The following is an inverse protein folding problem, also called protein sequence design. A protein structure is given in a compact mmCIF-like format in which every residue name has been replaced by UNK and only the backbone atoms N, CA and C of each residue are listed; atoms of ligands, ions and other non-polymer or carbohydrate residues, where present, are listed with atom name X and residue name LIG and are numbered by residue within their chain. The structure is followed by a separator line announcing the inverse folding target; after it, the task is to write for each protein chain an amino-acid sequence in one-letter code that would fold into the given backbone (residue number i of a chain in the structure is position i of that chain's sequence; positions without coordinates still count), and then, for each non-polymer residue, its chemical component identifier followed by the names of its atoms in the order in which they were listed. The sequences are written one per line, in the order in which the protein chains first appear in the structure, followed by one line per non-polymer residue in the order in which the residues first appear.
data_IF_554723804919
#
_entry.id   IF_554723804919
#
_cell.length_a   1.000
_cell.length_b   1.000
_cell.length_c   1.000
_cell.angle_alpha   90.00
_cell.angle_beta   90.00
_cell.angle_gamma   90.00
#
_symmetry.space_group_name_H-M   'P 1'
#
loop_
_entity.id
_entity.type
_entity.pdbx_description
1 polymer ?
#
# COMPACT_ATOMS: atom_id res chain seq x y z
N UNK A 1 -10.05 -2.33 15.36
CA UNK A 1 -10.01 -2.66 13.81
C UNK A 1 -8.49 -2.70 13.89
N UNK A 2 -7.56 -3.50 13.62
CA UNK A 2 -6.21 -3.83 12.84
C UNK A 2 -5.69 -2.80 11.92
N UNK A 3 -4.70 -2.54 11.78
CA UNK A 3 -3.74 -1.91 11.16
C UNK A 3 -2.21 -2.18 11.07
N UNK A 4 -2.18 -2.50 9.64
CA UNK A 4 -0.41 -2.81 9.17
C UNK A 4 0.27 -2.31 8.96
N UNK A 5 0.81 -1.42 9.25
CA UNK A 5 1.88 -0.08 8.35
C UNK A 5 3.33 -0.36 8.59
N UNK A 6 3.97 -0.33 8.05
CA UNK A 6 5.52 -0.10 7.81
C UNK A 6 6.27 1.29 7.41
N UNK A 7 7.41 1.94 7.97
CA UNK A 7 7.34 3.08 8.12
C UNK A 7 9.28 3.00 7.30
N UNK A 8 9.58 3.99 6.17
CA UNK A 8 10.38 4.37 5.66
C UNK A 8 11.81 4.56 6.62
N UNK A 9 11.39 5.44 7.74
CA UNK A 9 12.16 6.14 8.69
C UNK A 9 12.23 5.55 10.21
N UNK A 10 13.00 5.64 10.96
CA UNK A 10 13.14 4.96 12.40
C UNK A 10 11.88 6.24 12.91
N UNK A 11 11.03 5.79 13.95
CA UNK A 11 10.35 7.06 14.28
C UNK A 11 10.73 6.70 16.14
N UNK A 12 10.43 8.00 17.00
CA UNK A 12 10.43 7.22 18.31
C UNK A 12 9.05 6.91 19.00
N UNK A 13 9.49 6.03 20.08
CA UNK A 13 7.96 5.57 20.22
C UNK A 13 7.23 6.19 20.80
N UNK A 14 7.81 7.81 21.49
CA UNK A 14 6.92 8.70 22.27
C UNK A 14 6.05 9.80 21.07
N UNK A 15 7.01 9.75 19.78
CA UNK A 15 6.34 10.48 18.43
C UNK A 15 5.68 9.37 17.55
N UNK A 16 5.52 8.26 18.01
CA UNK A 16 4.72 7.28 17.24
C UNK A 16 3.16 7.71 18.36
N UNK A 17 3.11 7.55 19.17
CA UNK A 17 1.84 8.17 19.91
C UNK A 17 1.30 9.15 20.04
N UNK A 18 2.05 10.24 19.61
CA UNK A 18 1.86 10.99 19.50
C UNK A 18 0.80 11.22 17.79
N UNK A 19 1.51 10.97 17.52
CA UNK A 19 0.89 10.69 15.83
C UNK A 19 -0.52 9.69 15.55
N UNK A 20 -0.54 8.30 16.48
CA UNK A 20 -1.25 7.48 16.83
C UNK A 20 -2.75 8.00 17.42
N UNK A 21 -2.34 8.99 18.29
CA UNK A 21 -2.93 9.75 19.05
C UNK A 21 -4.21 10.64 17.95
N UNK A 22 -3.65 11.51 17.12
CA UNK A 22 -3.69 12.14 16.01
C UNK A 22 -4.40 11.92 15.39
N UNK A 23 -3.87 10.65 14.38
CA UNK A 23 -4.33 9.91 13.89
C UNK A 23 -5.61 9.10 13.96
N UNK A 24 -6.29 8.61 15.14
CA UNK A 24 -7.27 7.68 15.95
C UNK A 24 -8.44 9.09 16.11
N UNK A 25 -7.99 10.13 16.82
CA UNK A 25 -8.52 11.17 17.66
C UNK A 25 -8.99 11.01 19.21
N UNK A 26 -7.72 10.05 19.45
CA UNK A 26 -7.76 9.94 21.02
C UNK A 26 -6.93 10.64 22.11
N UNK A 27 -6.67 10.30 23.33
CA UNK A 27 -6.01 11.26 23.86
C UNK A 27 -4.73 10.57 23.87
N UNK A 28 -3.51 10.80 24.22
CA UNK A 28 -2.01 10.68 24.10
C UNK A 28 -1.84 9.71 24.85
N UNK A 29 -2.28 10.03 26.18
CA UNK A 29 -1.93 8.42 27.18
C UNK A 29 -2.88 7.30 26.75
N UNK A 30 -4.00 7.43 25.94
CA UNK A 30 -4.65 6.40 25.75
C UNK A 30 -4.21 5.16 24.71
N UNK A 31 -2.94 5.87 24.45
CA UNK A 31 -1.93 5.03 23.29
C UNK A 31 -1.00 4.66 23.73
N UNK A 32 -0.65 2.81 23.86
CA UNK A 32 0.35 2.39 24.30
C UNK A 32 1.19 1.81 23.20
N UNK A 33 2.19 2.36 23.50
CA UNK A 33 3.57 2.27 22.11
C UNK A 33 4.57 1.32 22.70
N UNK A 34 4.91 -0.43 22.47
CA UNK A 34 5.40 -0.90 23.04
C UNK A 34 6.19 -1.65 22.20
N UNK A 35 7.28 -2.05 22.29
CA UNK A 35 8.04 -3.41 21.71
C UNK A 35 7.75 -5.02 22.33
N UNK A 36 7.00 -5.71 21.40
CA UNK A 36 6.90 -6.84 21.86
C UNK A 36 7.74 -7.95 22.71
N UNK A 37 9.09 -7.30 22.67
CA UNK A 37 10.44 -8.57 23.21
C UNK A 37 10.63 -7.69 24.38
N UNK A 38 9.54 -6.23 25.19
CA UNK A 38 9.66 -5.44 26.08
C UNK A 38 9.15 -6.42 27.71
N UNK A 39 9.10 -5.68 28.34
CA UNK A 39 8.59 -5.71 29.79
C UNK A 39 6.74 -5.67 29.72
N UNK A 40 6.25 -6.67 29.60
CA UNK A 40 4.54 -6.58 29.97
C UNK A 40 4.02 -5.84 30.73
N UNK A 41 4.85 -5.63 31.91
CA UNK A 41 4.49 -4.58 33.09
C UNK A 41 4.24 -3.34 32.98
N UNK A 42 5.31 -2.96 32.06
CA UNK A 42 5.10 -1.58 31.59
C UNK A 42 4.09 -1.31 30.44
N UNK A 43 3.30 -1.98 30.15
CA UNK A 43 2.47 -1.85 28.80
C UNK A 43 1.30 -1.35 29.84
N UNK A 44 0.60 -0.33 28.89
CA UNK A 44 -0.61 0.30 29.46
C UNK A 44 -2.08 -0.57 28.94
N UNK A 45 -2.25 -1.92 29.61
CA UNK A 45 -3.34 -2.88 28.80
C UNK A 45 -4.67 -1.88 29.12
N UNK A 46 -4.80 -0.95 29.29
CA UNK A 46 -6.37 -0.28 29.66
C UNK A 46 -6.44 1.13 28.25
N UNK A 47 -5.17 1.14 27.63
CA UNK A 47 -5.13 2.12 26.35
C UNK A 47 -6.26 1.43 25.06
N UNK A 48 -6.96 2.11 24.80
CA UNK A 48 -7.88 2.88 23.56
C UNK A 48 -7.24 1.88 22.27
N UNK A 49 -6.18 2.62 21.69
CA UNK A 49 -5.18 1.86 21.02
C UNK A 49 -3.82 1.22 21.80
N UNK A 50 -3.40 0.14 21.09
CA UNK A 50 -2.40 -0.58 21.66
C UNK A 50 -1.06 -0.79 20.04
N UNK A 51 0.15 -0.08 19.95
CA UNK A 51 0.47 -0.31 18.89
C UNK A 51 2.17 -0.89 19.18
N UNK A 52 2.54 -2.50 18.43
CA UNK A 52 3.01 -3.13 18.45
C UNK A 52 4.30 -2.78 17.60
N UNK A 53 5.78 -2.38 17.63
CA UNK A 53 6.18 -1.61 16.46
C UNK A 53 7.74 -2.90 16.63
N UNK A 54 8.43 -3.19 15.39
CA UNK A 54 9.39 -4.20 15.44
C UNK A 54 10.25 -3.04 14.17
N UNK A 55 11.41 -3.75 14.76
CA UNK A 55 12.66 -3.30 13.83
C UNK A 55 12.61 -4.33 12.62
N UNK A 56 13.16 -3.64 11.68
CA UNK A 56 13.21 -4.40 10.52
C UNK A 56 14.00 -3.62 9.51
N UNK A 57 14.59 -4.90 8.54
CA UNK A 57 15.64 -4.26 8.14
C UNK A 57 15.74 -4.38 6.00
N UNK A 58 16.08 -3.45 5.75
CA UNK A 58 16.30 -3.14 4.18
C UNK A 58 16.03 -1.68 4.04
N UNK A 59 14.85 -1.28 2.49
CA UNK A 59 14.23 -0.39 2.99
C UNK A 59 13.63 0.43 3.78
N UNK A 60 12.81 -0.11 4.09
CA UNK A 60 12.11 0.14 5.43
C UNK A 60 12.68 -0.02 7.48
N UNK A 61 12.45 0.55 8.08
CA UNK A 61 12.63 1.15 9.66
C UNK A 61 11.95 -0.24 10.55
N UNK A 62 10.45 0.07 10.79
CA UNK A 62 9.75 -0.51 11.43
C UNK A 62 8.25 -1.34 10.64
N UNK A 63 8.18 -2.46 11.56
CA UNK A 63 6.87 -2.57 11.20
C UNK A 63 6.10 -2.52 12.19
N UNK A 64 4.91 -1.75 12.32
CA UNK A 64 3.72 -1.32 13.33
C UNK A 64 2.63 -1.85 13.08
N UNK A 65 1.93 -2.96 14.30
CA UNK A 65 0.90 -3.56 14.11
C UNK A 65 0.05 -2.60 15.54
N UNK A 66 -1.12 -2.16 15.04
CA UNK A 66 -1.79 -1.42 15.69
C UNK A 66 -3.42 -1.70 15.87
N UNK A 67 -3.68 -1.72 17.00
CA UNK A 67 -4.93 -1.80 17.14
C UNK A 67 -6.00 -0.70 18.13
N UNK A 68 -7.13 -0.99 17.43
CA UNK A 68 -7.52 0.00 18.02
C UNK A 68 -8.81 -0.53 18.59
N UNK A 69 -9.43 -0.13 19.92
CA UNK A 69 -10.63 -0.83 20.48
C UNK A 69 -11.97 -0.40 19.90
N UNK A 70 -13.10 -0.59 20.09
CA UNK A 70 -13.77 -0.93 19.41
C UNK A 70 -14.48 0.81 19.79
N UNK A 71 -14.41 0.60 21.15
CA UNK A 71 -14.63 1.95 22.00
C UNK A 71 -13.87 3.32 21.28
N UNK A 72 -12.73 3.33 20.14
CA UNK A 72 -12.65 4.13 19.85
C UNK A 72 -13.78 4.85 18.67
N UNK A 73 -14.46 6.41 19.08
CA UNK A 73 -15.43 6.74 18.04
C UNK A 73 -14.89 7.36 16.76
N UNK A 74 -14.40 7.46 16.06
CA UNK A 74 -13.69 7.18 14.27
C UNK A 74 -12.69 6.42 14.25
N UNK A 75 -12.69 5.20 13.78
CA UNK A 75 -12.18 4.43 13.20
C UNK A 75 -11.59 4.27 11.54
N UNK A 76 -10.94 5.31 10.85
CA UNK A 76 -10.75 5.32 9.45
C UNK A 76 -10.53 4.25 8.71
N UNK A 77 -10.31 4.43 7.44
CA UNK A 77 -9.71 3.20 6.85
C UNK A 77 -8.23 3.34 6.73
N UNK A 78 -8.02 1.85 6.72
CA UNK A 78 -6.30 1.87 6.80
C UNK A 78 -5.61 3.11 6.26
N UNK A 79 -6.20 2.76 4.79
CA UNK A 79 -5.32 4.32 4.03
C UNK A 79 -5.57 5.80 4.90
N UNK A 80 -6.37 6.04 5.47
CA UNK A 80 -6.50 7.47 5.72
C UNK A 80 -5.75 7.16 7.06
N UNK A 81 -5.25 6.36 8.13
CA UNK A 81 -4.80 6.00 8.82
C UNK A 81 -3.17 6.30 8.67
N UNK A 82 -3.10 5.35 7.61
CA UNK A 82 -1.46 5.31 7.14
C UNK A 82 -1.01 7.15 6.21
N UNK A 83 -1.62 7.68 5.77
CA UNK A 83 -1.87 8.92 5.11
C UNK A 83 -1.43 10.40 6.25
N UNK A 84 -2.59 9.97 7.02
CA UNK A 84 -2.77 10.60 8.65
C UNK A 84 -1.22 10.64 9.23
N UNK A 85 -0.81 9.45 9.44
CA UNK A 85 0.40 8.86 10.21
C UNK A 85 1.77 9.76 9.36
N UNK A 86 1.78 9.22 8.08
CA UNK A 86 2.84 9.55 7.64
C UNK A 86 3.26 11.09 7.15
N UNK A 87 2.42 12.31 7.49
CA UNK A 87 2.08 13.40 7.58
C UNK A 87 2.67 13.69 9.12
N UNK A 88 2.01 13.36 9.81
CA UNK A 88 2.14 13.08 11.34
C UNK A 88 3.66 13.21 11.89
N UNK A 89 4.00 11.74 11.35
CA UNK A 89 5.67 11.01 11.63
C UNK A 89 6.39 11.41 10.61
N UNK A 90 6.48 12.43 9.79
CA UNK A 90 7.44 12.85 8.49
C UNK A 90 7.78 12.24 8.07
N UNK A 91 7.57 10.94 7.40
CA UNK A 91 7.89 9.68 6.94
C UNK A 91 6.76 8.90 5.77
N UNK A 92 7.22 8.19 4.74
CA UNK A 92 6.73 7.88 4.20
C UNK A 92 6.03 6.57 4.97
N UNK A 93 5.02 6.03 4.30
CA UNK A 93 4.37 4.40 5.13
C UNK A 93 3.69 3.98 4.03
N UNK A 94 3.97 2.57 4.09
CA UNK A 94 3.42 1.41 3.54
C UNK A 94 2.27 0.92 4.43
N UNK A 95 1.06 0.18 3.27
CA UNK A 95 0.12 -0.42 4.14
C UNK A 95 0.23 -1.02 2.68
N UNK A 96 -0.68 -2.60 3.26
CA UNK A 96 -1.21 -3.87 2.48
C UNK A 96 -2.31 -3.20 1.20
N UNK A 97 -1.76 -3.78 0.24
CA UNK A 97 -2.71 -3.21 -0.96
C UNK A 97 -4.07 -4.51 -0.49
N UNK A 98 -5.31 -4.43 -1.09
CA UNK A 98 -6.39 -5.82 -1.15
C UNK A 98 -6.36 -6.52 -2.11
N UNK A 99 -5.09 -6.16 -3.00
CA UNK A 99 -4.99 -6.58 -3.87
C UNK A 99 -4.28 -8.20 -3.63
N UNK A 100 -4.51 -9.38 -4.65
CA UNK A 100 -3.94 -10.89 -4.15
C UNK A 100 -2.01 -10.72 -4.29
N UNK A 101 -1.62 -11.33 -3.19
CA UNK A 101 -0.15 -11.31 -3.11
C UNK A 101 0.64 -11.76 -4.20
N UNK A 102 1.83 -11.34 -4.68
CA UNK A 102 3.11 -11.18 -3.68
C UNK A 102 3.47 -10.08 -3.18
N UNK A 103 3.32 -8.93 -4.19
CA UNK A 103 3.28 -7.71 -3.09
C UNK A 103 3.20 -6.47 -3.80
N UNK A 104 1.50 -6.07 -3.85
CA UNK A 104 1.05 -4.94 -4.06
C UNK A 104 0.98 -4.20 -2.79
N UNK A 105 2.01 -3.59 -2.45
CA UNK A 105 1.79 -2.31 -1.33
C UNK A 105 0.97 -0.82 -1.85
N UNK A 106 0.47 -0.27 -0.76
CA UNK A 106 0.54 1.33 -1.18
C UNK A 106 1.88 2.07 -0.61
N UNK A 107 1.93 3.23 -0.53
CA UNK A 107 2.92 3.80 -0.22
C UNK A 107 2.37 5.58 0.02
N UNK A 108 2.52 5.99 1.30
CA UNK A 108 1.77 7.10 1.30
C UNK A 108 3.33 8.20 1.55
N UNK A 109 3.01 9.16 1.47
CA UNK A 109 4.18 10.29 1.51
C UNK A 109 3.53 11.49 2.58
N UNK A 110 5.07 12.04 3.23
CA UNK A 110 4.47 12.63 4.25
C UNK A 110 3.50 14.23 3.49
N UNK A 111 3.90 14.21 2.59
CA UNK A 111 3.36 15.64 1.33
C UNK A 111 1.93 14.67 0.56
N UNK A 112 1.08 13.69 0.83
CA UNK A 112 0.30 13.06 0.72
C UNK A 112 0.55 12.43 -0.54
N UNK A 113 1.68 12.53 -1.56
CA UNK A 113 1.34 11.35 -2.83
C UNK A 113 0.79 9.84 -2.42
N UNK A 114 0.24 9.57 -2.69
CA UNK A 114 -0.10 7.97 -2.55
C UNK A 114 0.40 7.00 -4.12
N UNK A 115 1.24 6.09 -4.09
CA UNK A 115 1.58 5.84 -5.34
C UNK A 115 1.37 3.76 -4.78
N UNK A 116 1.71 3.22 -5.94
CA UNK A 116 1.95 1.89 -5.77
C UNK A 116 3.36 1.74 -5.19
N UNK A 117 3.26 0.44 -4.82
CA UNK A 117 4.85 -0.32 -4.51
C UNK A 117 4.91 -1.50 -4.53
N UNK A 118 6.00 -2.21 -5.01
CA UNK A 118 6.29 -3.39 -4.96
C UNK A 118 7.43 -3.57 -3.73
N UNK A 119 7.12 -4.88 -2.79
CA UNK A 119 7.53 -5.08 -1.73
C UNK A 119 8.00 -6.19 -1.77
N UNK A 120 9.03 -6.69 -1.38
CA UNK A 120 9.90 -7.85 -1.96
C UNK A 120 10.61 -7.99 -0.51
N UNK A 121 10.36 -9.18 -0.11
CA UNK A 121 10.39 -9.97 2.01
C UNK A 121 12.05 -11.44 0.80
N UNK A 122 12.97 -10.69 2.10
CA UNK A 122 14.42 -11.97 1.44
C UNK A 122 13.95 -13.24 2.45
N UNK A 123 14.31 -14.07 1.77
CA UNK A 123 14.66 -15.52 2.51
C UNK A 123 15.47 -15.67 3.83
N UNK A 124 16.03 -14.56 4.28
CA UNK A 124 16.85 -14.38 5.41
C UNK A 124 16.24 -14.59 6.84
N UNK A 125 16.61 -14.58 8.02
CA UNK A 125 16.33 -14.25 9.13
C UNK A 125 17.37 -13.38 10.22
N UNK A 126 16.40 -12.36 10.38
CA UNK A 126 15.33 -11.72 10.12
C UNK A 126 15.32 -11.24 8.41
N UNK A 127 14.01 -11.15 8.30
CA UNK A 127 13.72 -10.72 6.57
C UNK A 127 14.01 -9.24 6.65
N UNK A 128 14.89 -9.28 4.95
CA UNK A 128 15.09 -8.15 4.17
C UNK A 128 13.83 -7.46 3.50
N UNK A 129 13.10 -6.19 3.75
CA UNK A 129 12.19 -5.77 3.13
C UNK A 129 13.00 -4.68 2.61
N UNK A 130 12.79 -5.17 0.97
CA UNK A 130 12.97 -4.65 -0.38
C UNK A 130 11.74 -3.62 -1.13
N UNK A 131 12.16 -2.27 -1.50
CA UNK A 131 11.28 -1.69 -2.09
C UNK A 131 12.01 -1.85 -3.94
N UNK A 132 11.07 -2.97 -4.51
CA UNK A 132 11.97 -2.97 -5.75
C UNK A 132 11.47 -1.95 -6.84
N UNK A 133 10.09 -1.24 -6.50
CA UNK A 133 9.54 -0.41 -7.29
C UNK A 133 8.58 0.22 -6.72
N UNK A 134 8.07 1.62 -7.62
CA UNK A 134 7.10 2.33 -7.68
C UNK A 134 6.62 2.55 -8.52
N UNK A 135 4.96 3.41 -8.66
CA UNK A 135 4.58 4.09 -10.03
C UNK A 135 5.02 5.27 -10.25
N UNK A 136 5.12 5.62 -9.07
CA UNK A 136 5.55 7.76 -8.56
C UNK A 136 6.66 7.62 -7.78
N UNK A 137 7.94 8.49 -8.16
CA UNK A 137 8.48 8.49 -7.87
C UNK A 137 8.26 9.02 -5.91
N UNK A 138 9.58 8.33 -5.58
CA UNK A 138 9.18 8.36 -3.69
C UNK A 138 10.65 9.39 -3.36
N UNK A 139 10.60 10.42 -2.80
CA UNK A 139 11.80 10.63 -2.40
C UNK A 139 12.45 10.05 -1.43
N UNK A 140 12.13 9.10 -0.21
CA UNK A 140 12.74 8.61 0.44
C UNK A 140 12.77 7.02 0.12
N UNK A 141 12.26 6.61 -0.85
CA UNK A 141 12.99 5.33 -1.83
C UNK A 141 13.62 5.58 -3.15
N UNK A 142 14.68 6.51 -2.84
CA UNK A 142 15.40 6.05 -4.33
C UNK A 142 16.39 5.56 -5.06
N UNK A 143 16.09 3.56 -4.55
CA UNK A 143 16.52 2.90 -5.13
C UNK A 143 14.85 2.08 -5.79
N UNK A 144 14.21 2.71 -5.36
CA UNK A 144 13.03 1.75 -5.93
C UNK A 144 13.15 2.50 -7.62
N UNK A 145 12.70 1.25 -8.58
CA UNK A 145 12.72 1.23 -10.11
C UNK A 145 11.45 1.92 -10.05
N UNK A 146 11.28 3.39 -10.75
CA UNK A 146 9.49 4.01 -11.08
C UNK A 146 9.27 3.13 -12.65
N UNK A 147 8.50 2.20 -12.15
CA UNK A 147 7.43 1.78 -13.41
C UNK A 147 6.09 1.45 -13.23
N UNK A 148 5.29 1.29 -13.93
CA UNK A 148 4.07 0.65 -13.93
C UNK A 148 3.12 -0.87 -13.77
N UNK A 149 2.96 -1.14 -12.94
CA UNK A 149 2.40 -2.37 -12.56
C UNK A 149 1.46 -2.79 -13.81
N UNK A 150 1.66 -3.84 -14.57
CA UNK A 150 0.63 -4.71 -15.20
C UNK A 150 -0.34 -5.47 -14.93
N UNK A 151 0.86 -6.42 -14.12
CA UNK A 151 0.01 -7.09 -12.87
C UNK A 151 -1.26 -6.31 -12.28
N UNK A 152 -1.10 -5.70 -11.51
CA UNK A 152 -2.18 -5.22 -10.43
C UNK A 152 -3.57 -4.72 -11.54
N UNK A 153 -3.33 -4.13 -12.65
CA UNK A 153 -4.56 -4.13 -13.90
C UNK A 153 -5.12 -5.28 -13.66
N UNK A 154 -4.61 -5.98 -13.90
CA UNK A 154 -5.62 -7.49 -13.47
C UNK A 154 -6.55 -7.65 -12.71
N UNK A 155 -6.28 -7.30 -11.83
CA UNK A 155 -6.62 -7.87 -10.65
C UNK A 155 -7.54 -6.59 -9.75
N UNK A 156 -7.61 -5.50 -10.60
CA UNK A 156 -8.13 -4.63 -10.20
C UNK A 156 -9.96 -4.85 -11.31
N UNK A 157 -9.66 -5.38 -12.35
CA UNK A 157 -10.71 -5.43 -13.15
C UNK A 157 -11.33 -4.00 -13.51
N UNK A 158 -10.50 -2.98 -13.61
CA UNK A 158 -11.09 -1.65 -13.97
C UNK A 158 -11.51 -1.75 -15.07
N UNK A 159 -13.34 -1.18 -15.28
CA UNK A 159 -14.47 -0.61 -16.47
C UNK A 159 -13.72 -0.08 -17.05
N UNK A 160 -13.51 -1.40 -18.33
CA UNK A 160 -12.96 -0.93 -19.48
C UNK A 160 -13.78 -0.83 -20.65
N UNK A 161 -14.42 0.08 -21.22
CA UNK A 161 -15.87 -0.09 -21.79
C UNK A 161 -15.57 -0.19 -23.93
N UNK A 162 -13.98 0.43 -23.91
CA UNK A 162 -13.00 0.25 -24.98
C UNK A 162 -12.45 -1.37 -25.03
N UNK A 163 -11.76 -1.45 -24.46
CA UNK A 163 -10.89 -2.83 -24.10
C UNK A 163 -12.34 -3.89 -24.22
N UNK A 164 -13.55 -3.89 -23.38
CA UNK A 164 -14.89 -4.71 -23.47
C UNK A 164 -15.08 -4.87 -25.05
N UNK A 165 -15.62 -3.91 -25.49
CA UNK A 165 -15.92 -3.63 -26.96
C UNK A 165 -14.90 -4.12 -28.51
N UNK A 166 -13.64 -3.80 -27.68
CA UNK A 166 -12.38 -4.47 -28.71
C UNK A 166 -12.54 -5.93 -28.38
N UNK A 167 -12.44 -6.32 -27.13
CA UNK A 167 -12.85 -8.20 -27.06
C UNK A 167 -13.76 -8.83 -27.80
N UNK A 168 -14.96 -7.87 -27.46
CA UNK A 168 -16.37 -8.51 -28.07
C UNK A 168 -16.18 -8.55 -29.83
N UNK A 169 -15.50 -7.60 -30.38
CA UNK A 169 -15.20 -7.22 -31.51
C UNK A 169 -13.88 -8.26 -32.19
N UNK A 170 -13.25 -8.99 -31.50
CA UNK A 170 -12.55 -9.68 -31.64
C UNK A 170 -12.70 -11.18 -31.55
N UNK A 171 -13.98 -11.18 -30.67
CA UNK A 171 -14.14 -12.70 -30.42
C UNK A 171 -15.56 -13.25 -31.82
N UNK A 172 -15.90 -11.94 -32.25
CA UNK A 172 -16.85 -11.81 -33.09
C UNK A 172 -16.26 -12.60 -34.15
N UNK A 173 -14.35 -11.61 -34.63
CA UNK A 173 -13.62 -12.04 -35.65
C UNK A 173 -12.79 -13.93 -35.58
N UNK A 174 -12.44 -14.18 -34.24
CA UNK A 174 -12.43 -15.50 -34.23
C UNK A 174 -13.08 -16.77 -34.27
N UNK A 175 -14.87 -16.16 -33.91
CA UNK A 175 -15.72 -17.36 -34.15
C UNK A 175 -16.12 -17.40 -35.66
N UNK A 176 -15.20 -16.51 -36.39
CA UNK A 176 -15.83 -16.33 -38.07
C UNK A 176 -14.23 -17.23 -38.50
N UNK A 177 -13.57 -17.05 -38.16
CA UNK A 177 -11.70 -17.63 -38.38
C UNK A 177 -11.65 -19.15 -37.63
N UNK A 178 -11.71 -20.29 -38.01
CA UNK A 178 -10.62 -21.00 -37.98
C UNK A 178 -9.72 -21.20 -37.32
N UNK A 179 -9.54 -21.44 -35.74
CA UNK A 179 -8.15 -21.54 -34.83
C UNK A 179 -6.88 -21.23 -35.76
N UNK A 180 -6.13 -20.45 -35.09
CA UNK A 180 -4.55 -20.36 -34.61
C UNK A 180 -4.52 -19.07 -33.73
N UNK A 181 -5.02 -18.44 -33.46
CA UNK A 181 -4.57 -16.66 -33.12
C UNK A 181 -4.39 -16.04 -31.90
N UNK A 182 -4.63 -17.38 -30.58
CA UNK A 182 -4.73 -16.82 -29.14
C UNK A 182 -4.55 -16.13 -28.66
N UNK A 183 -2.51 -15.90 -28.96
CA UNK A 183 -1.37 -15.04 -27.99
C UNK A 183 -1.49 -13.68 -28.35
N UNK A 184 -1.57 -13.17 -29.74
CA UNK A 184 -1.27 -11.94 -30.07
C UNK A 184 -2.66 -11.26 -29.90
N UNK A 185 -3.65 -11.89 -29.78
CA UNK A 185 -5.20 -10.87 -29.25
C UNK A 185 -5.15 -10.70 -27.99
N UNK A 186 -4.06 -11.54 -26.84
CA UNK A 186 -4.55 -11.39 -25.71
C UNK A 186 -3.67 -10.10 -24.80
N UNK A 187 -2.30 -10.18 -26.15
CA UNK A 187 -1.33 -9.32 -25.72
C UNK A 187 -1.64 -7.66 -26.31
N UNK A 188 -2.30 -7.51 -27.47
CA UNK A 188 -3.59 -6.50 -28.14
C UNK A 188 -4.30 -6.19 -26.28
N UNK A 189 -4.80 -7.02 -26.47
CA UNK A 189 -6.00 -6.50 -25.16
C UNK A 189 -5.51 -6.16 -24.21
N UNK A 190 -4.50 -6.59 -23.29
CA UNK A 190 -3.66 -5.74 -22.39
C UNK A 190 -3.14 -4.48 -22.49
N UNK A 191 -2.42 -4.44 -23.95
CA UNK A 191 -1.76 -2.77 -24.06
C UNK A 191 -2.87 -2.05 -24.32
N UNK A 192 -3.95 -2.40 -24.82
CA UNK A 192 -5.39 -1.75 -25.12
C UNK A 192 -5.78 -1.05 -23.98
N UNK A 193 -5.72 -2.10 -22.93
CA UNK A 193 -6.15 -1.04 -21.50
C UNK A 193 -5.26 -0.88 -20.79
N UNK A 194 -3.57 -0.66 -21.27
CA UNK A 194 -2.59 0.17 -20.48
C UNK A 194 -2.70 1.66 -21.12
N UNK A 195 -2.74 1.80 -22.24
CA UNK A 195 -3.30 3.32 -23.48
C UNK A 195 -4.46 3.79 -22.79
N UNK A 196 -5.70 3.65 -22.66
CA UNK A 196 -6.60 3.81 -22.33
C UNK A 196 -6.68 4.81 -20.80
N UNK A 197 -6.66 3.96 -19.74
CA UNK A 197 -5.86 4.58 -18.49
C UNK A 197 -4.59 5.41 -18.59
N UNK A 198 -3.86 5.62 -19.09
CA UNK A 198 -2.72 6.90 -19.68
C UNK A 198 -3.78 7.91 -20.25
N UNK A 199 -4.22 7.64 -21.28
CA UNK A 199 -5.32 8.59 -21.75
C UNK A 199 -5.92 9.36 -20.50
N UNK A 200 -6.84 8.64 -19.87
CA UNK A 200 -7.48 8.90 -19.11
C UNK A 200 -6.88 9.88 -17.85
N UNK A 201 -5.65 9.71 -17.58
CA UNK A 201 -5.28 10.27 -16.50
C UNK A 201 -4.38 11.41 -17.08
N UNK A 202 -4.37 11.74 -18.47
CA UNK A 202 -3.61 12.80 -19.45
C UNK A 202 -5.16 13.99 -19.57
N UNK A 203 -6.03 13.55 -19.61
CA UNK A 203 -7.59 14.29 -19.22
C UNK A 203 -8.15 14.83 -18.31
N UNK A 204 -7.61 14.22 -16.99
CA UNK A 204 -8.09 14.84 -15.67
C UNK A 204 -6.68 16.03 -14.93
N UNK A 205 -5.84 16.30 -15.88
CA UNK A 205 -4.95 17.41 -15.14
C UNK A 205 -4.83 19.20 -16.71
N UNK A 206 -5.79 18.96 -16.89
CA UNK A 206 -6.30 20.08 -17.57
C UNK A 206 -7.27 20.97 -17.22
#
# INVERSE_FOLDING_TARGET
MIYSILTVDPIRPESMAVALAGCLGVAVGDVDVADPDGDPDLRNWDALVSCEHRAIHGDLAWSLDIYAQEEVADQPLERDVAARFAKAATTTVLFPASEAPPSAYWAVTQEGLLTRTRLELSDDEPPLYTVTAVETPVAQLPRATVTRFAEIVREQRPDTPIAQAFAASVEKVRQAADDDSGSSIWSAKVNLVVWERVIGSVRSTV
#
